data_IF_526601055458
#
_entry.id   IF_526601055458
#
_cell.length_a   1.000
_cell.length_b   1.000
_cell.length_c   1.000
_cell.angle_alpha   90.00
_cell.angle_beta   90.00
_cell.angle_gamma   90.00
#
_symmetry.space_group_name_H-M   'P 1'
#
loop_
_entity.id
_entity.type
_entity.pdbx_description
1 polymer ?
#
# COMPACT_ATOMS: atom_id res chain seq x y z
N UNK A 1 8.68 15.17 1.99
CA UNK A 1 7.46 14.41 2.40
C UNK A 1 6.31 14.72 2.24
N UNK A 2 4.90 14.92 1.41
CA UNK A 2 4.34 15.39 1.14
C UNK A 2 2.59 14.52 1.46
N UNK A 3 1.96 15.19 2.87
CA UNK A 3 0.24 14.66 2.67
C UNK A 3 0.51 14.54 3.92
N UNK A 4 -1.21 14.96 4.58
CA UNK A 4 -1.67 14.72 6.02
C UNK A 4 -1.54 13.20 6.27
N UNK A 5 -1.54 12.02 5.77
CA UNK A 5 -1.49 10.88 6.46
C UNK A 5 0.04 10.41 6.78
N UNK A 6 0.95 10.28 5.41
CA UNK A 6 2.78 10.41 5.61
C UNK A 6 2.63 11.64 7.03
N UNK A 7 2.50 12.70 7.06
CA UNK A 7 3.21 13.14 8.32
C UNK A 7 2.35 12.65 9.73
N UNK A 8 1.20 12.12 9.84
CA UNK A 8 1.04 11.04 10.75
C UNK A 8 1.98 10.43 11.13
N UNK A 9 1.91 9.05 10.41
CA UNK A 9 2.18 7.92 10.12
C UNK A 9 3.66 8.37 10.47
N UNK A 10 4.58 9.10 10.11
CA UNK A 10 6.28 8.87 10.38
C UNK A 10 6.01 9.82 11.29
N UNK A 11 5.93 11.19 11.91
CA UNK A 11 5.85 11.66 13.53
C UNK A 11 5.08 10.45 14.70
N UNK A 12 4.33 9.80 14.88
CA UNK A 12 4.13 8.61 15.80
C UNK A 12 5.32 7.36 15.62
N UNK A 13 5.82 7.37 14.35
CA UNK A 13 6.72 6.19 14.51
C UNK A 13 8.01 6.76 15.06
N UNK A 14 8.50 8.35 14.70
CA UNK A 14 9.46 8.72 15.67
C UNK A 14 9.43 9.03 17.29
N UNK A 15 7.69 9.33 17.04
CA UNK A 15 7.73 9.51 18.62
C UNK A 15 8.27 8.35 19.33
N UNK A 16 7.58 7.35 19.04
CA UNK A 16 7.78 6.06 19.44
C UNK A 16 9.18 5.38 19.29
N UNK A 17 10.09 6.12 18.58
CA UNK A 17 11.58 5.47 18.40
C UNK A 17 11.10 4.68 17.35
N UNK A 18 10.78 4.15 16.44
CA UNK A 18 10.31 3.13 15.82
C UNK A 18 10.87 3.37 14.30
N UNK A 19 11.56 4.34 13.87
CA UNK A 19 11.98 4.92 12.79
C UNK A 19 13.09 5.72 13.21
N UNK A 20 14.01 6.43 12.62
CA UNK A 20 14.97 7.80 12.49
C UNK A 20 14.90 8.21 11.09
N UNK A 21 14.89 9.53 10.86
CA UNK A 21 14.80 10.33 9.64
C UNK A 21 16.05 11.00 9.80
N UNK A 22 16.89 11.46 8.69
CA UNK A 22 18.02 12.34 8.40
C UNK A 22 17.41 13.26 8.51
N UNK A 23 17.44 14.47 8.64
CA UNK A 23 17.27 15.74 8.87
C UNK A 23 16.75 16.21 7.85
N UNK A 24 17.35 16.21 6.76
CA UNK A 24 17.07 16.64 5.27
C UNK A 24 15.49 16.15 5.22
N UNK A 25 14.87 15.19 5.55
CA UNK A 25 13.93 14.78 5.29
C UNK A 25 12.49 15.50 5.74
N UNK A 26 12.33 16.72 4.95
CA UNK A 26 11.13 17.18 5.54
C UNK A 26 9.56 16.96 5.05
N UNK A 27 8.33 17.22 6.10
CA UNK A 27 7.63 16.61 5.80
C UNK A 27 6.65 17.54 6.23
N UNK A 28 5.56 17.73 5.22
CA UNK A 28 4.53 19.10 5.00
C UNK A 28 3.02 18.67 4.90
N UNK A 29 2.52 18.97 6.07
CA UNK A 29 0.93 18.47 6.35
C UNK A 29 0.07 19.88 5.73
N UNK A 30 0.48 20.94 5.62
CA UNK A 30 -1.04 22.07 5.95
C UNK A 30 -0.76 22.64 4.25
N UNK A 31 -1.91 22.76 3.89
CA UNK A 31 -2.14 22.73 1.94
C UNK A 31 -1.36 24.39 1.48
N UNK A 32 -1.64 24.96 2.01
CA UNK A 32 -0.59 26.52 1.58
C UNK A 32 1.19 26.06 2.12
N UNK A 33 1.54 25.89 2.95
CA UNK A 33 3.12 25.19 2.77
C UNK A 33 3.47 23.95 2.28
N UNK A 34 2.47 23.43 1.85
CA UNK A 34 2.13 22.37 0.86
C UNK A 34 2.32 23.21 -0.74
N UNK A 35 2.11 23.43 -0.95
CA UNK A 35 2.11 24.33 -2.69
C UNK A 35 2.98 25.42 -2.65
N UNK A 36 3.75 26.50 -1.38
CA UNK A 36 4.25 26.87 -1.39
C UNK A 36 5.85 26.24 -1.45
N UNK A 37 6.36 24.48 -0.64
CA UNK A 37 7.64 23.88 -1.25
C UNK A 37 7.33 23.20 -2.14
N UNK A 38 5.95 23.23 -3.06
CA UNK A 38 6.32 22.15 -4.53
C UNK A 38 6.34 23.36 -5.53
N UNK A 39 6.26 24.47 -5.30
CA UNK A 39 6.93 25.14 -5.97
C UNK A 39 8.51 25.86 -5.94
N UNK A 40 9.48 25.57 -4.69
CA UNK A 40 10.69 25.44 -4.82
C UNK A 40 11.06 24.53 -5.05
N UNK A 41 10.62 23.47 -4.83
CA UNK A 41 10.64 21.56 -5.68
C UNK A 41 10.70 22.06 -7.05
N UNK A 42 9.72 22.79 -8.06
CA UNK A 42 9.30 22.96 -9.01
C UNK A 42 10.62 23.96 -10.11
N UNK A 43 11.19 24.92 -9.24
CA UNK A 43 12.36 25.39 -9.58
C UNK A 43 13.70 24.68 -9.38
N UNK A 44 13.94 23.93 -8.40
CA UNK A 44 15.06 22.98 -8.41
C UNK A 44 14.69 21.90 -8.50
N UNK A 45 14.60 21.26 -9.47
CA UNK A 45 14.10 19.83 -9.69
C UNK A 45 14.89 18.30 -9.62
N UNK A 46 16.42 18.79 -9.87
CA UNK A 46 17.03 17.83 -9.75
C UNK A 46 17.53 17.53 -8.59
N UNK A 47 17.22 18.29 -7.23
CA UNK A 47 17.51 18.66 -6.44
C UNK A 47 16.58 17.88 -5.40
N UNK A 48 15.87 17.33 -6.16
CA UNK A 48 14.31 16.62 -4.65
C UNK A 48 14.16 15.57 -5.87
N UNK A 49 13.40 14.69 -4.51
CA UNK A 49 12.25 13.40 -4.67
C UNK A 49 11.04 13.63 -4.02
N UNK A 50 9.95 13.72 -4.59
CA UNK A 50 8.85 14.47 -3.62
C UNK A 50 8.36 13.20 -3.39
N UNK A 51 8.24 12.51 -2.62
CA UNK A 51 7.24 11.44 -1.72
C UNK A 51 5.58 11.87 -1.40
N UNK A 52 5.30 11.32 -1.84
CA UNK A 52 3.87 11.78 -1.66
C UNK A 52 2.66 10.96 -1.88
N UNK A 53 0.88 11.24 -1.34
CA UNK A 53 0.07 10.52 -1.14
C UNK A 53 -0.90 10.59 -3.04
N UNK A 54 -1.47 9.37 -3.42
CA UNK A 54 -2.36 9.06 -4.29
C UNK A 54 -1.58 8.26 -4.84
N UNK A 55 -0.99 7.08 -4.35
CA UNK A 55 -0.84 5.53 -5.39
C UNK A 55 -2.11 5.23 -5.77
N UNK A 56 -3.73 4.95 -5.65
CA UNK A 56 -4.23 4.38 -5.71
C UNK A 56 -5.76 5.26 -6.95
N UNK A 57 -4.89 6.40 -7.22
CA UNK A 57 -5.45 7.91 -7.83
C UNK A 57 -6.81 8.10 -7.23
N UNK A 58 -6.36 8.25 -5.96
CA UNK A 58 -7.71 9.32 -5.21
C UNK A 58 -7.54 10.59 -5.70
N UNK A 59 -9.00 11.03 -5.93
CA UNK A 59 -9.44 12.21 -6.42
C UNK A 59 -8.67 13.43 -5.84
N UNK A 60 -8.56 13.29 -4.36
CA UNK A 60 -8.26 14.46 -3.91
C UNK A 60 -6.23 14.39 -3.17
N UNK A 61 -5.73 13.52 -3.62
CA UNK A 61 -4.29 12.98 -3.17
C UNK A 61 -3.42 13.94 -3.93
N UNK A 62 -2.38 13.91 -3.41
CA UNK A 62 -1.12 15.04 -3.97
C UNK A 62 -0.78 14.45 -5.29
N UNK A 63 -0.24 13.54 -5.31
CA UNK A 63 -0.26 13.01 -7.18
C UNK A 63 -1.58 13.11 -8.38
N UNK A 64 -2.78 12.85 -7.76
CA UNK A 64 -3.59 12.91 -8.55
C UNK A 64 -3.71 14.82 -8.90
N UNK A 65 -3.44 15.64 -7.73
CA UNK A 65 -3.66 16.85 -8.42
C UNK A 65 -2.36 17.41 -8.67
N UNK A 66 -1.60 16.67 -8.84
CA UNK A 66 -0.08 17.40 -9.66
C UNK A 66 -0.54 16.83 -11.38
N UNK A 67 -0.54 15.50 -11.38
CA UNK A 67 -1.31 15.25 -12.62
C UNK A 67 -2.51 16.06 -13.34
N UNK A 68 -3.32 16.58 -12.56
CA UNK A 68 -4.28 17.58 -12.73
C UNK A 68 -3.84 19.37 -12.98
N UNK A 69 -2.83 19.00 -12.65
CA UNK A 69 -2.22 20.75 -13.10
C UNK A 69 -2.48 21.51 -11.88
N UNK A 70 -3.33 21.15 -10.61
CA UNK A 70 -3.97 21.70 -10.00
C UNK A 70 -3.12 22.28 -8.25
N UNK A 71 -2.00 21.16 -8.48
CA UNK A 71 -0.76 21.80 -7.48
C UNK A 71 0.59 21.49 -8.10
N UNK A 72 1.74 22.22 -8.25
CA UNK A 72 3.25 21.82 -8.35
C UNK A 72 3.55 21.07 -7.92
N UNK A 73 4.81 20.26 -8.46
CA UNK A 73 5.42 20.82 -9.69
C UNK A 73 4.69 20.48 -11.20
N UNK A 74 4.41 21.25 -11.97
CA UNK A 74 4.16 20.42 -13.40
C UNK A 74 4.17 19.36 -13.62
N UNK A 75 4.37 18.64 -14.02
CA UNK A 75 4.60 17.11 -15.05
C UNK A 75 4.89 17.38 -16.24
N UNK A 76 7.00 16.85 -16.60
CA UNK A 76 6.94 17.59 -17.94
C UNK A 76 7.65 16.64 -18.59
N UNK A 77 7.60 16.08 -19.97
CA UNK A 77 8.39 15.04 -20.52
C UNK A 77 9.67 14.68 -19.99
N UNK A 78 9.90 13.14 -19.50
CA UNK A 78 10.61 12.30 -18.98
C UNK A 78 11.06 12.35 -17.27
N UNK A 79 9.91 13.16 -16.91
CA UNK A 79 10.02 12.65 -15.61
C UNK A 79 9.99 11.56 -14.99
N UNK A 80 10.24 11.12 -14.04
CA UNK A 80 9.89 9.37 -13.75
C UNK A 80 8.77 9.78 -12.41
N UNK A 81 7.44 8.91 -12.47
CA UNK A 81 7.03 8.62 -11.55
C UNK A 81 6.70 7.20 -11.02
N UNK A 82 7.65 6.77 -9.58
CA UNK A 82 7.62 5.53 -9.25
C UNK A 82 6.16 5.34 -8.59
N UNK A 83 5.80 4.07 -8.26
CA UNK A 83 4.70 4.04 -8.00
C UNK A 83 5.13 2.53 -7.12
N UNK A 84 5.82 3.15 -5.42
CA UNK A 84 6.25 1.81 -4.60
C UNK A 84 4.77 0.94 -3.97
N UNK A 85 3.95 0.83 -4.72
CA UNK A 85 2.84 0.15 -4.01
C UNK A 85 1.90 -0.57 -5.24
N UNK A 86 1.36 -1.86 -4.50
CA UNK A 86 0.53 -2.34 -5.47
C UNK A 86 -1.05 -1.81 -5.77
N UNK A 87 -1.54 -1.85 -7.01
CA UNK A 87 -2.92 -1.90 -6.87
C UNK A 87 -4.11 -2.61 -5.80
N UNK A 88 -4.78 -1.58 -5.18
CA UNK A 88 -5.92 -2.68 -4.76
C UNK A 88 -6.82 -2.92 -5.98
N UNK A 89 -6.91 -4.68 -5.53
CA UNK A 89 -7.96 -5.68 -6.57
C UNK A 89 -9.50 -5.12 -6.59
N UNK A 90 -9.68 -3.77 -6.70
CA UNK A 90 -11.24 -3.69 -6.63
C UNK A 90 -11.33 -2.84 -7.71
N UNK A 91 -12.19 -2.52 -8.82
CA UNK A 91 -12.76 -2.06 -9.83
C UNK A 91 -12.46 -0.32 -9.96
N UNK A 92 -12.68 0.03 -8.50
CA UNK A 92 -12.83 1.78 -8.26
C UNK A 92 -11.39 2.12 -8.50
N UNK A 93 -10.47 1.59 -7.86
CA UNK A 93 -8.71 1.62 -7.35
C UNK A 93 -8.35 1.37 -8.79
N UNK A 94 -8.79 0.06 -9.35
CA UNK A 94 -8.22 -0.13 -10.75
C UNK A 94 -8.54 1.16 -12.05
N UNK A 95 -9.86 1.87 -11.59
CA UNK A 95 -10.24 2.78 -13.14
C UNK A 95 -9.59 4.47 -12.20
N UNK A 96 -9.39 4.28 -10.78
CA UNK A 96 -8.64 5.59 -11.16
C UNK A 96 -7.49 5.76 -10.74
N UNK A 97 -6.57 4.44 -10.57
CA UNK A 97 -5.61 4.19 -11.26
C UNK A 97 -4.67 4.53 -12.39
N UNK A 98 -5.71 3.70 -13.26
CA UNK A 98 -5.76 3.65 -15.12
C UNK A 98 -6.18 5.20 -15.26
N UNK A 99 -6.83 5.84 -14.97
CA UNK A 99 -7.34 7.39 -14.99
C UNK A 99 -5.75 8.22 -15.01
N UNK A 100 -5.25 7.79 -13.81
CA UNK A 100 -4.48 8.67 -13.48
C UNK A 100 -3.21 8.41 -13.78
N UNK A 101 -2.96 7.15 -14.38
CA UNK A 101 -1.48 6.65 -15.07
C UNK A 101 -1.70 7.42 -16.49
N UNK A 102 -2.88 7.12 -17.34
CA UNK A 102 -3.20 8.24 -18.56
C UNK A 102 -2.97 9.04 -18.25
N UNK A 103 -3.17 10.35 -17.59
CA UNK A 103 -2.95 11.26 -17.85
C UNK A 103 -1.05 11.33 -17.59
N UNK A 104 -0.91 10.87 -16.18
CA UNK A 104 1.32 11.42 -16.44
C UNK A 104 1.15 10.75 -17.71
N UNK A 105 0.82 9.72 -18.22
CA UNK A 105 1.72 9.41 -19.74
C UNK A 105 1.24 10.07 -20.83
N UNK A 106 -0.30 10.77 -20.97
CA UNK A 106 0.06 11.92 -21.93
C UNK A 106 0.84 13.37 -21.39
N UNK A 107 0.93 13.65 -20.25
CA UNK A 107 1.96 14.60 -20.15
C UNK A 107 3.56 14.06 -20.10
N UNK A 108 3.74 13.42 -20.68
CA UNK A 108 5.65 12.48 -21.27
C UNK A 108 6.24 11.98 -19.70
N UNK A 109 5.18 11.54 -18.96
CA UNK A 109 6.15 11.04 -17.46
C UNK A 109 6.50 9.34 -17.80
N UNK A 110 7.34 9.08 -17.59
CA UNK A 110 7.75 7.69 -17.60
C UNK A 110 7.38 7.22 -15.83
N UNK A 111 6.55 5.72 -16.48
CA UNK A 111 5.99 5.62 -15.13
C UNK A 111 6.61 3.99 -14.70
N UNK A 112 7.20 4.10 -13.41
CA UNK A 112 7.51 2.77 -13.09
C UNK A 112 6.70 1.97 -11.92
N UNK A 113 6.48 0.67 -11.95
CA UNK A 113 5.46 -0.19 -11.59
C UNK A 113 6.11 -1.49 -10.71
N UNK A 114 5.65 -2.06 -10.37
CA UNK A 114 5.99 -3.22 -9.60
C UNK A 114 7.04 -3.03 -8.21
N UNK A 115 7.37 -1.85 -8.01
CA UNK A 115 8.45 -1.65 -6.72
C UNK A 115 7.99 -1.46 -5.36
N UNK A 116 7.00 -2.88 -5.66
CA UNK A 116 6.05 -3.52 -4.29
C UNK A 116 6.38 -5.22 -4.13
N UNK A 117 6.89 -5.41 -2.36
CA UNK A 117 6.65 -6.66 -2.82
C UNK A 117 5.34 -6.74 -1.55
N UNK A 118 4.94 -8.01 -1.47
CA UNK A 118 3.69 -8.50 -0.73
C UNK A 118 3.91 -8.17 0.87
N UNK A 119 3.00 -7.53 1.79
CA UNK A 119 3.46 -7.52 3.37
C UNK A 119 2.66 -9.07 3.98
N UNK A 120 2.05 -9.78 2.78
CA UNK A 120 1.37 -10.76 3.74
C UNK A 120 2.41 -11.96 3.51
N UNK A 121 2.46 -13.04 4.04
CA UNK A 121 2.88 -14.67 4.09
C UNK A 121 2.48 -15.00 2.46
N UNK A 122 3.07 -15.52 2.50
CA UNK A 122 2.60 -16.91 0.96
C UNK A 122 2.68 -18.37 0.99
N UNK A 123 2.35 -19.29 0.62
CA UNK A 123 2.21 -20.46 0.78
C UNK A 123 3.22 -21.48 1.67
N UNK A 124 4.49 -21.25 1.64
CA UNK A 124 5.67 -21.37 2.05
C UNK A 124 5.88 -20.69 3.89
N UNK A 125 5.77 -19.80 3.48
CA UNK A 125 5.38 -19.05 4.31
C UNK A 125 4.59 -19.25 5.94
N UNK A 126 3.46 -19.66 5.16
CA UNK A 126 2.22 -19.96 5.62
C UNK A 126 2.80 -21.74 6.15
N UNK A 127 3.40 -22.95 5.21
CA UNK A 127 3.30 -24.08 5.73
C UNK A 127 4.59 -23.86 6.96
N UNK A 128 5.57 -23.18 6.82
CA UNK A 128 6.27 -22.84 7.99
C UNK A 128 5.43 -22.41 9.61
N UNK A 129 4.58 -21.61 9.39
CA UNK A 129 4.19 -20.81 10.59
C UNK A 129 3.27 -22.32 11.12
N UNK A 130 2.96 -22.68 10.28
CA UNK A 130 1.57 -24.13 10.58
C UNK A 130 2.69 -24.93 11.35
N UNK A 131 3.45 -25.53 10.79
CA UNK A 131 4.58 -26.26 11.61
C UNK A 131 5.56 -25.68 12.74
N UNK A 132 5.37 -24.32 13.07
CA UNK A 132 6.21 -23.95 13.77
C UNK A 132 4.97 -23.93 15.24
N UNK A 133 3.99 -23.79 14.89
CA UNK A 133 2.94 -23.21 15.98
C UNK A 133 2.19 -24.41 16.47
N UNK A 134 2.13 -25.69 15.69
CA UNK A 134 1.58 -27.14 15.58
C UNK A 134 -0.47 -27.19 16.28
N UNK A 135 -0.89 -25.90 15.27
CA UNK A 135 -2.67 -25.61 16.19
C UNK A 135 -2.93 -26.50 16.47
N UNK A 136 -4.05 -26.89 17.41
CA UNK A 136 -4.59 -28.21 17.49
C UNK A 136 -6.16 -27.50 16.64
N UNK A 137 -6.35 -26.75 16.00
CA UNK A 137 -7.33 -25.90 15.06
C UNK A 137 -6.57 -24.64 13.98
N UNK A 138 -7.34 -24.77 12.92
CA UNK A 138 -7.24 -23.83 11.93
C UNK A 138 -8.59 -23.18 11.74
N UNK A 139 -8.55 -22.09 11.55
CA UNK A 139 -9.35 -20.97 10.98
C UNK A 139 -8.92 -19.77 9.98
N UNK A 140 -8.86 -20.66 8.68
CA UNK A 140 -8.38 -18.98 7.78
C UNK A 140 -9.37 -17.90 7.95
N UNK A 141 -8.70 -16.83 7.68
CA UNK A 141 -9.00 -15.77 8.03
C UNK A 141 -8.54 -14.51 7.19
N UNK A 142 -9.15 -13.23 7.03
CA UNK A 142 -8.88 -12.31 6.40
C UNK A 142 -8.65 -12.55 4.78
N UNK A 143 -9.21 -13.20 4.22
CA UNK A 143 -9.45 -13.12 2.79
C UNK A 143 -10.79 -13.39 1.73
N UNK A 144 -10.79 -13.48 0.72
CA UNK A 144 -11.95 -13.76 -0.42
C UNK A 144 -11.84 -15.40 0.15
N UNK A 145 -13.36 -16.37 -0.40
CA UNK A 145 -13.21 -17.50 -0.13
C UNK A 145 -12.20 -18.38 -0.87
N UNK A 146 -11.97 -17.82 -1.86
CA UNK A 146 -10.75 -18.70 -2.67
C UNK A 146 -9.31 -18.71 -1.79
N UNK A 147 -9.15 -17.26 -1.50
CA UNK A 147 -7.72 -17.09 -0.52
C UNK A 147 -8.11 -18.05 0.62
N UNK A 148 -8.82 -18.27 1.51
CA UNK A 148 -9.24 -18.81 2.53
C UNK A 148 -9.05 -20.62 2.54
N UNK A 149 -9.81 -20.81 1.07
CA UNK A 149 -9.57 -21.91 0.34
C UNK A 149 -7.97 -22.43 0.69
N UNK A 150 -7.28 -21.79 -0.27
CA UNK A 150 -6.17 -21.77 -0.37
C UNK A 150 -5.07 -22.17 1.13
N UNK A 151 -5.60 -21.67 1.67
CA UNK A 151 -4.59 -22.14 3.45
C UNK A 151 -5.38 -23.30 3.98
N UNK A 152 -6.53 -23.22 3.52
CA UNK A 152 -7.12 -24.98 4.04
C UNK A 152 -6.56 -26.03 3.32
N UNK A 153 -6.46 -25.65 2.07
CA UNK A 153 -5.24 -26.48 1.16
C UNK A 153 -4.13 -27.22 1.71
N UNK A 154 -2.92 -26.07 1.89
CA UNK A 154 -1.75 -25.97 3.02
C UNK A 154 -1.79 -26.84 3.98
N UNK A 155 -3.05 -26.49 4.84
CA UNK A 155 -3.46 -27.31 6.16
C UNK A 155 -3.74 -28.65 5.90
N UNK A 156 -4.34 -29.02 4.98
CA UNK A 156 -4.91 -30.81 4.71
C UNK A 156 -3.77 -30.97 4.09
N UNK A 157 -2.73 -30.67 3.28
CA UNK A 157 -1.33 -30.72 2.61
C UNK A 157 -0.37 -31.20 4.36
N UNK A 158 -0.36 -30.70 5.05
CA UNK A 158 0.30 -30.90 6.59
C UNK A 158 -0.33 -31.72 7.46
N UNK A 159 -1.33 -32.50 6.97
CA UNK A 159 -2.30 -33.79 7.82
C UNK A 159 -3.67 -32.99 8.67
N UNK A 160 -3.55 -31.78 8.79
CA UNK A 160 -5.08 -31.56 9.39
C UNK A 160 -6.45 -31.83 8.74
N UNK A 161 -7.16 -32.57 9.30
CA UNK A 161 -8.43 -32.92 9.06
C UNK A 161 -9.48 -32.30 9.05
N UNK A 162 -10.78 -32.49 9.07
CA UNK A 162 -11.97 -31.97 9.10
C UNK A 162 -12.21 -31.53 10.47
N UNK A 163 -12.02 -32.23 11.29
CA UNK A 163 -12.21 -31.92 12.84
C UNK A 163 -11.02 -31.01 13.04
N UNK A 164 -9.97 -30.32 13.06
CA UNK A 164 -9.08 -29.17 13.20
C UNK A 164 -9.36 -28.15 12.14
N UNK A 165 -9.56 -28.65 10.83
CA UNK A 165 -9.97 -27.22 9.99
C UNK A 165 -11.18 -26.40 9.62
N UNK A 166 -11.54 -25.22 10.07
CA UNK A 166 -12.64 -24.93 9.98
C UNK A 166 -12.90 -23.69 9.21
N UNK A 167 -13.44 -23.80 7.95
CA UNK A 167 -13.74 -22.50 6.89
C UNK A 167 -15.01 -21.79 7.25
N UNK A 168 -15.29 -20.75 7.90
CA UNK A 168 -16.34 -20.29 8.42
C UNK A 168 -16.34 -18.82 7.78
N UNK A 169 -17.81 -18.53 7.73
CA UNK A 169 -18.58 -17.21 6.64
C UNK A 169 -18.58 -16.17 8.14
N UNK A 170 -18.27 -14.73 7.32
CA UNK A 170 -19.06 -14.06 8.73
C UNK A 170 -20.07 -14.06 9.15
N UNK A 171 -20.03 -13.73 10.53
CA UNK A 171 -21.51 -13.92 11.32
C UNK A 171 -21.62 -15.58 11.85
N UNK A 172 -20.46 -16.44 11.39
CA UNK A 172 -20.49 -17.70 11.96
C UNK A 172 -20.02 -18.08 13.26
N UNK A 173 -20.95 -18.73 14.21
CA UNK A 173 -20.35 -19.00 14.93
C UNK A 173 -19.37 -20.55 15.44
N UNK A 174 -17.92 -20.71 15.73
CA UNK A 174 -17.42 -22.01 15.84
C UNK A 174 -17.64 -21.77 17.53
N UNK A 175 -17.39 -23.05 18.14
CA UNK A 175 -17.56 -23.71 19.20
C UNK A 175 -16.77 -24.94 19.14
N UNK A 176 -15.30 -24.33 20.29
CA UNK A 176 -14.33 -25.49 20.65
C UNK A 176 -14.71 -25.92 21.89
N UNK A 177 -14.93 -27.21 21.85
CA UNK A 177 -15.33 -27.93 23.74
C UNK A 177 -13.70 -28.08 23.97
N UNK A 178 -14.26 -28.61 25.46
CA UNK A 178 -12.41 -29.28 26.19
C UNK A 178 -11.99 -29.76 25.49
#
# INVERSE_FOLDING_TARGET
MVGRSLNSYCSIATELGLASFPPELTVYRRPNTVRGELREIELSRRDYVVMCTGHQGEPTSVLTRIADGRLPPRVEPGDNVIFSASVIPNPVNRANRETLEAKLRALGARIHRDVHVSGHARREDTREFLERVRPQHIVPCHGTPEKLRAVAEIALEMGYGQESLHLLRNGAVLRLGD
#
